data_IF_362152676795
#
_entry.id   IF_362152676795
#
_cell.length_a   1.000
_cell.length_b   1.000
_cell.length_c   1.000
_cell.angle_alpha   90.00
_cell.angle_beta   90.00
_cell.angle_gamma   90.00
#
_symmetry.space_group_name_H-M   'P 1'
#
loop_
_entity.id
_entity.type
_entity.pdbx_description
1 polymer ?
#
# COMPACT_ATOMS: atom_id res chain seq x y z
N UNK A 1 38.06 15.77 53.82
CA UNK A 1 37.91 14.55 52.71
C UNK A 1 37.10 14.94 51.51
N UNK A 2 37.55 15.37 50.44
CA UNK A 2 37.43 15.53 48.93
C UNK A 2 36.84 14.58 48.16
N UNK A 3 35.96 14.45 47.69
CA UNK A 3 35.16 13.81 47.18
C UNK A 3 35.03 14.33 45.59
N UNK A 4 36.07 13.53 44.49
CA UNK A 4 35.80 14.27 42.92
C UNK A 4 34.98 13.34 42.59
N UNK A 5 33.78 13.92 42.24
CA UNK A 5 32.96 13.78 41.34
C UNK A 5 33.22 13.60 40.08
N UNK A 6 33.20 12.05 39.52
CA UNK A 6 33.77 11.86 38.23
C UNK A 6 32.24 12.34 37.46
N UNK A 7 32.16 13.69 36.12
CA UNK A 7 31.20 14.17 35.43
C UNK A 7 31.50 12.54 34.50
N UNK A 8 30.32 11.97 34.29
CA UNK A 8 30.57 11.01 33.03
C UNK A 8 29.71 12.07 31.69
N UNK A 9 30.23 12.45 31.25
CA UNK A 9 29.43 13.14 29.54
C UNK A 9 28.70 12.06 28.83
N UNK A 10 27.84 12.51 28.70
CA UNK A 10 26.55 11.57 27.99
C UNK A 10 27.33 11.60 26.65
N UNK A 11 28.25 10.15 26.14
CA UNK A 11 28.69 10.46 24.94
C UNK A 11 27.94 10.34 23.74
N UNK A 12 27.74 11.47 22.68
CA UNK A 12 27.02 11.88 21.59
C UNK A 12 27.20 9.83 20.90
N UNK A 13 25.96 9.35 21.09
CA UNK A 13 25.54 8.37 20.47
C UNK A 13 25.58 8.94 18.81
N UNK A 14 26.66 9.10 17.84
CA UNK A 14 26.37 9.24 16.39
C UNK A 14 26.39 8.04 16.15
N UNK A 15 24.80 7.31 15.88
CA UNK A 15 24.61 6.31 15.29
C UNK A 15 25.53 6.32 13.45
N UNK A 16 26.15 5.20 13.86
CA UNK A 16 27.27 5.06 13.35
C UNK A 16 26.29 4.61 11.75
N UNK A 17 26.00 5.01 11.07
CA UNK A 17 24.74 4.84 9.74
C UNK A 17 26.22 4.23 8.93
N UNK A 18 25.99 2.76 8.57
CA UNK A 18 27.44 2.37 7.43
C UNK A 18 26.85 3.07 6.27
N UNK A 19 27.46 4.25 5.79
CA UNK A 19 27.28 4.64 4.44
C UNK A 19 27.85 3.75 3.49
N UNK A 20 27.34 2.87 2.76
CA UNK A 20 27.82 2.29 1.45
C UNK A 20 27.43 2.92 0.73
N UNK A 21 28.55 3.41 -0.33
CA UNK A 21 28.69 4.27 -1.61
C UNK A 21 28.54 3.15 -2.92
N UNK A 22 28.00 3.73 -3.63
CA UNK A 22 27.58 3.36 -4.87
C UNK A 22 29.56 2.80 -5.96
N UNK A 23 29.89 3.23 -5.55
CA UNK A 23 31.27 2.80 -6.09
C UNK A 23 32.27 1.85 -5.39
N UNK A 24 31.62 1.45 -4.43
CA UNK A 24 32.44 0.13 -3.64
C UNK A 24 31.34 -1.01 -4.72
N UNK A 25 30.53 -0.66 -4.99
CA UNK A 25 30.22 -1.90 -6.31
C UNK A 25 31.25 -2.56 -7.18
N UNK A 26 32.05 -1.59 -7.83
CA UNK A 26 33.35 -2.15 -8.46
C UNK A 26 34.52 -3.29 -8.20
N UNK A 27 33.94 -3.89 -7.44
CA UNK A 27 34.94 -4.88 -7.41
C UNK A 27 33.86 -6.37 -7.27
N UNK A 28 33.91 -6.41 -8.65
CA UNK A 28 33.50 -7.46 -9.82
C UNK A 28 33.95 -9.04 -8.54
N UNK A 29 33.06 -9.65 -7.89
CA UNK A 29 32.35 -11.22 -7.96
C UNK A 29 31.23 -11.22 -8.79
N UNK A 30 30.75 -12.06 -9.76
CA UNK A 30 30.00 -12.53 -10.53
C UNK A 30 29.26 -14.08 -9.87
N UNK A 31 28.38 -13.56 -9.32
CA UNK A 31 27.68 -14.77 -8.52
C UNK A 31 26.41 -15.56 -9.58
N UNK A 32 26.76 -16.43 -9.85
CA UNK A 32 25.81 -17.19 -10.95
C UNK A 32 23.91 -16.87 -10.65
N UNK A 33 23.70 -16.34 -11.15
CA UNK A 33 22.03 -16.21 -11.36
C UNK A 33 21.41 -15.69 -10.60
N UNK A 34 22.05 -14.68 -9.42
CA UNK A 34 21.63 -13.45 -8.63
C UNK A 34 21.43 -12.17 -9.29
N UNK A 35 20.47 -11.28 -8.61
CA UNK A 35 21.09 -9.88 -9.18
C UNK A 35 22.47 -9.55 -9.29
N UNK A 36 22.81 -8.66 -9.70
CA UNK A 36 24.05 -8.18 -9.51
C UNK A 36 24.61 -7.26 -8.29
N UNK A 37 25.43 -7.22 -7.51
CA UNK A 37 25.53 -6.77 -6.23
C UNK A 37 25.20 -4.88 -6.49
N UNK A 38 25.40 -4.55 -7.99
CA UNK A 38 25.39 -2.88 -7.93
C UNK A 38 23.45 -3.41 -7.91
N UNK A 39 22.86 -3.94 -8.39
CA UNK A 39 21.38 -4.06 -7.87
C UNK A 39 21.18 -3.76 -6.95
N UNK A 40 21.64 -4.92 -6.08
CA UNK A 40 21.48 -5.07 -4.44
C UNK A 40 21.63 -3.98 -3.72
N UNK A 41 22.53 -3.00 -4.12
CA UNK A 41 23.35 -1.66 -3.54
C UNK A 41 22.55 -0.94 -3.38
N UNK A 42 21.76 -0.53 -5.22
CA UNK A 42 21.36 0.33 -5.31
C UNK A 42 19.74 0.11 -4.56
N UNK A 43 18.96 -0.77 -4.47
CA UNK A 43 17.88 -1.39 -3.26
C UNK A 43 18.37 -0.45 -2.20
N UNK A 44 19.28 -1.16 -1.43
CA UNK A 44 19.75 -0.81 -0.02
C UNK A 44 19.99 0.48 0.07
N UNK A 45 20.77 1.67 -0.97
CA UNK A 45 20.37 3.08 -0.88
C UNK A 45 19.38 3.63 -0.83
N UNK A 46 18.62 3.12 -1.85
CA UNK A 46 16.78 3.70 -2.02
C UNK A 46 16.45 3.62 -0.32
N UNK A 47 16.42 2.15 0.38
CA UNK A 47 15.85 2.08 1.17
C UNK A 47 16.53 2.62 2.56
N UNK A 48 17.87 3.61 2.13
CA UNK A 48 18.27 4.23 3.17
C UNK A 48 17.87 5.90 3.08
N UNK A 49 17.08 6.13 1.91
CA UNK A 49 16.61 7.66 1.59
C UNK A 49 18.07 8.52 1.12
N UNK A 50 19.14 7.75 0.35
CA UNK A 50 20.12 8.42 0.26
C UNK A 50 19.88 8.82 -1.42
N UNK A 51 19.38 8.44 -2.07
CA UNK A 51 18.85 8.88 -3.96
C UNK A 51 17.64 8.90 -3.68
N UNK A 52 17.47 10.47 -4.19
CA UNK A 52 16.01 10.70 -4.46
C UNK A 52 15.13 9.58 -5.29
N UNK A 53 14.10 8.99 -4.89
CA UNK A 53 13.56 8.19 -6.18
C UNK A 53 12.93 8.36 -7.18
N UNK A 54 14.12 7.57 -8.14
CA UNK A 54 13.60 7.88 -9.50
C UNK A 54 12.21 7.31 -9.90
N UNK A 55 11.52 8.07 -11.43
CA UNK A 55 10.06 7.92 -11.51
C UNK A 55 9.41 6.47 -11.33
N UNK A 56 10.91 5.34 -11.92
CA UNK A 56 10.16 4.58 -11.81
C UNK A 56 9.74 3.75 -10.08
N UNK A 57 10.81 4.35 -9.41
CA UNK A 57 11.00 3.47 -7.89
C UNK A 57 9.48 4.56 -7.44
N UNK A 58 8.93 5.74 -7.72
CA UNK A 58 7.98 6.37 -7.10
C UNK A 58 6.60 5.48 -7.69
N UNK A 59 6.67 5.12 -8.78
CA UNK A 59 5.41 4.30 -9.54
C UNK A 59 5.10 2.92 -8.46
N UNK A 60 6.51 2.39 -7.89
CA UNK A 60 6.14 0.84 -7.54
C UNK A 60 5.84 1.35 -6.37
N UNK A 61 6.39 2.59 -5.12
CA UNK A 61 5.85 3.05 -4.25
C UNK A 61 4.08 2.97 -4.10
N UNK A 62 4.07 3.92 -4.95
CA UNK A 62 2.38 4.32 -5.02
C UNK A 62 1.49 2.75 -5.50
N UNK A 63 2.15 1.97 -6.55
CA UNK A 63 1.34 0.51 -6.47
C UNK A 63 1.26 -0.10 -5.26
N UNK A 64 2.73 -0.13 -4.26
CA UNK A 64 2.31 -1.01 -2.90
C UNK A 64 1.99 -0.77 -2.39
N UNK A 65 1.52 1.10 -1.80
CA UNK A 65 0.87 2.08 -1.12
C UNK A 65 -1.00 1.16 -1.65
N UNK A 66 -1.18 1.27 -2.27
CA UNK A 66 -2.38 1.15 -3.10
C UNK A 66 -2.58 -0.25 -2.57
N UNK A 67 -1.89 -1.20 -2.92
CA UNK A 67 -1.69 -2.54 -2.47
C UNK A 67 -2.55 -2.88 -1.30
N UNK A 68 -1.53 -2.45 -0.27
CA UNK A 68 -1.51 -2.40 1.48
C UNK A 68 -2.36 -1.89 2.01
N UNK A 69 -2.98 -0.56 1.19
CA UNK A 69 -4.29 0.17 1.87
C UNK A 69 -5.90 -1.01 1.53
N UNK A 70 -5.97 -1.55 0.14
CA UNK A 70 -6.50 -2.23 -0.30
C UNK A 70 -6.59 -3.89 0.76
N UNK A 71 -5.54 -3.89 1.08
CA UNK A 71 -5.24 -5.72 2.38
C UNK A 71 -5.78 -4.67 3.55
N UNK A 72 -5.87 -3.59 4.10
CA UNK A 72 -5.86 -2.77 5.01
C UNK A 72 -7.98 -2.90 5.13
N UNK A 73 -8.43 -2.35 4.19
CA UNK A 73 -9.76 -2.46 4.07
C UNK A 73 -10.58 -3.99 4.31
N UNK A 74 -9.99 -4.68 3.40
CA UNK A 74 -10.64 -6.06 3.13
C UNK A 74 -10.28 -7.14 4.22
N UNK A 75 -8.72 -6.64 5.35
CA UNK A 75 -8.60 -6.76 6.62
C UNK A 75 -9.74 -6.71 7.83
N UNK A 76 -9.99 -5.08 7.80
CA UNK A 76 -11.87 -4.96 8.56
C UNK A 76 -12.68 -5.37 8.12
N UNK A 77 -13.11 -5.77 6.70
CA UNK A 77 -14.43 -6.49 6.15
C UNK A 77 -14.09 -8.31 6.74
N UNK A 78 -12.95 -8.69 7.00
CA UNK A 78 -12.54 -10.02 7.34
C UNK A 78 -12.83 -10.94 5.68
N UNK A 79 -12.51 -9.93 5.05
CA UNK A 79 -12.30 -10.99 3.75
C UNK A 79 -11.70 -12.37 3.90
N UNK A 80 -12.21 -13.42 3.23
CA UNK A 80 -11.44 -14.36 2.37
C UNK A 80 -10.18 -14.33 2.09
N UNK A 81 -9.32 -15.77 1.82
CA UNK A 81 -7.85 -15.53 1.44
C UNK A 81 -8.62 -15.56 -0.41
N UNK A 82 -9.47 -15.66 -0.36
CA UNK A 82 -10.01 -16.05 -1.86
C UNK A 82 -10.66 -14.61 -2.23
N UNK A 83 -11.27 -14.03 -1.68
CA UNK A 83 -11.77 -12.54 -2.29
C UNK A 83 -10.62 -11.45 -2.01
N UNK A 84 -9.59 -12.23 -0.67
CA UNK A 84 -8.42 -11.18 -1.04
C UNK A 84 -7.72 -11.44 -2.50
N UNK A 85 -7.26 -12.21 -2.95
CA UNK A 85 -6.78 -12.69 -4.05
C UNK A 85 -7.50 -12.09 -5.71
N UNK A 86 -8.83 -12.01 -5.26
CA UNK A 86 -9.71 -11.73 -6.36
C UNK A 86 -9.55 -10.12 -6.26
N UNK A 87 -10.18 -9.23 -5.10
CA UNK A 87 -9.62 -7.68 -5.22
C UNK A 87 -8.54 -7.23 -5.65
N UNK A 88 -6.98 -7.86 -5.05
CA UNK A 88 -5.68 -7.46 -5.34
C UNK A 88 -5.53 -7.86 -6.68
N UNK A 89 -5.97 -8.50 -7.56
CA UNK A 89 -5.62 -8.57 -9.04
C UNK A 89 -6.44 -7.52 -9.52
N UNK A 90 -7.71 -7.26 -9.10
CA UNK A 90 -8.53 -6.26 -9.91
C UNK A 90 -7.58 -4.69 -9.57
N UNK A 91 -7.44 -4.55 -8.60
CA UNK A 91 -6.08 -3.47 -7.90
C UNK A 91 -5.50 -3.08 -8.57
N UNK A 92 -4.50 -4.12 -9.05
CA UNK A 92 -3.63 -4.04 -9.39
C UNK A 92 -3.84 -3.41 -10.89
N UNK A 93 -4.44 -4.10 -11.50
CA UNK A 93 -5.43 -3.85 -12.62
C UNK A 93 -5.73 -2.21 -12.83
N UNK A 94 -6.15 -1.69 -11.95
CA UNK A 94 -7.14 -0.76 -12.39
C UNK A 94 -6.08 0.57 -11.99
N UNK A 95 -6.49 2.15 -12.77
CA UNK A 95 -5.72 3.27 -12.82
C UNK A 95 -6.02 4.13 -11.59
N UNK A 96 -6.05 4.34 -10.56
CA UNK A 96 -6.93 4.65 -9.63
C UNK A 96 -6.85 6.26 -9.96
N UNK A 97 -5.22 6.95 -10.46
CA UNK A 97 -5.27 8.45 -11.03
C UNK A 97 -6.14 8.64 -12.09
N UNK A 98 -7.09 7.81 -12.82
CA UNK A 98 -8.07 7.82 -13.32
C UNK A 98 -9.71 8.37 -13.18
N UNK A 99 -9.64 7.69 -11.76
CA UNK A 99 -10.47 8.12 -11.25
C UNK A 99 -10.96 9.08 -10.97
N UNK A 100 -10.15 9.95 -10.88
CA UNK A 100 -10.56 11.58 -9.78
C UNK A 100 -11.11 11.49 -9.05
N UNK A 101 -10.81 10.26 -7.87
CA UNK A 101 -11.09 9.85 -7.02
C UNK A 101 -10.20 9.50 -5.43
N UNK A 102 -10.06 10.06 -4.52
CA UNK A 102 -9.68 9.41 -3.03
C UNK A 102 -9.36 7.17 -3.14
N UNK A 103 -8.32 7.44 -3.67
CA UNK A 103 -7.88 6.07 -3.23
C UNK A 103 -8.50 5.03 -2.35
N UNK A 104 -8.95 5.42 -1.39
CA UNK A 104 -9.42 5.22 -0.04
C UNK A 104 -11.18 4.20 -0.70
N UNK A 105 -11.89 5.81 -1.16
CA UNK A 105 -12.75 5.36 -1.95
C UNK A 105 -13.26 4.40 -3.08
N UNK A 106 -12.55 4.67 -4.11
CA UNK A 106 -11.98 3.74 -4.87
C UNK A 106 -12.37 2.63 -4.82
N UNK A 107 -11.14 1.78 -3.34
CA UNK A 107 -10.70 0.82 -2.74
C UNK A 107 -11.73 0.23 -2.32
N UNK A 108 -12.63 1.11 -1.51
CA UNK A 108 -13.42 0.32 -0.35
C UNK A 108 -15.07 0.43 -1.05
N UNK A 109 -14.92 1.05 -2.59
CA UNK A 109 -15.85 0.23 -3.19
C UNK A 109 -15.58 -1.03 -4.57
N UNK A 110 -14.30 -1.28 -5.01
CA UNK A 110 -13.72 -2.47 -4.83
C UNK A 110 -14.02 -3.68 -4.12
N UNK A 111 -14.32 -3.07 -2.83
CA UNK A 111 -14.40 -4.10 -1.67
C UNK A 111 -15.89 -4.31 -1.51
N UNK A 112 -16.71 -3.39 -1.88
CA UNK A 112 -18.52 -4.11 -2.18
C UNK A 112 -18.32 -4.55 -3.17
N UNK A 113 -18.05 -4.42 -4.22
CA UNK A 113 -18.33 -5.74 -5.62
C UNK A 113 -17.69 -6.94 -4.93
N UNK A 114 -16.59 -7.26 -5.18
CA UNK A 114 -15.79 -8.66 -4.92
C UNK A 114 -16.43 -8.72 -3.31
N UNK A 115 -17.01 -8.59 -2.23
CA UNK A 115 -17.80 -9.27 -1.05
C UNK A 115 -19.49 -9.43 -2.11
N UNK A 116 -19.90 -8.67 -2.72
CA UNK A 116 -20.91 -8.91 -3.62
C UNK A 116 -21.13 -10.20 -4.31
N UNK A 117 -19.87 -10.44 -5.00
CA UNK A 117 -19.42 -11.36 -5.62
C UNK A 117 -19.80 -13.36 -4.68
N UNK A 118 -19.61 -12.62 -3.78
CA UNK A 118 -20.38 -14.15 -2.60
C UNK A 118 -21.48 -13.80 -1.78
N UNK A 119 -22.09 -12.96 -2.22
CA UNK A 119 -23.76 -12.70 -1.51
C UNK A 119 -23.47 -11.75 -0.05
N UNK A 120 -22.27 -11.10 -0.46
CA UNK A 120 -22.09 -9.86 0.91
C UNK A 120 -22.56 -8.56 0.30
N UNK A 121 -23.60 -8.32 -0.35
CA UNK A 121 -24.31 -7.40 -0.60
C UNK A 121 -24.08 -5.46 0.53
N UNK A 122 -23.70 -4.96 -0.12
CA UNK A 122 -23.49 -3.72 0.73
C UNK A 122 -24.05 -2.19 -0.43
N UNK A 123 -24.21 -2.14 -0.50
CA UNK A 123 -24.58 -0.73 -1.23
C UNK A 123 -25.53 0.45 -0.46
N UNK A 124 -24.50 1.75 -0.33
CA UNK A 124 -25.14 2.24 0.31
C UNK A 124 -26.16 3.28 0.13
N UNK A 125 -26.98 3.03 -1.13
CA UNK A 125 -28.38 3.89 -1.43
C UNK A 125 -29.17 2.96 -1.03
N UNK A 126 -29.13 1.79 -0.35
CA UNK A 126 -30.18 1.08 0.06
C UNK A 126 -30.35 1.14 1.48
N UNK A 127 -31.47 1.01 2.15
CA UNK A 127 -31.92 1.26 3.01
C UNK A 127 -31.67 -0.05 4.61
N UNK A 128 -31.27 -1.21 3.52
CA UNK A 128 -30.63 -2.12 4.61
C UNK A 128 -29.21 -2.46 4.70
N UNK A 129 -28.34 -2.09 5.05
CA UNK A 129 -27.31 -2.25 4.88
C UNK A 129 -27.31 -4.18 5.51
N UNK A 130 -26.58 -5.07 4.58
CA UNK A 130 -26.33 -5.77 5.00
C UNK A 130 -25.12 -6.72 5.82
N UNK A 131 -24.23 -6.11 6.18
CA UNK A 131 -23.38 -6.12 7.36
C UNK A 131 -22.86 -4.79 7.72
N UNK A 132 -22.77 -4.26 8.94
CA UNK A 132 -22.30 -3.44 9.43
C UNK A 132 -21.31 -2.50 9.74
N UNK A 133 -20.02 -3.66 9.14
CA UNK A 133 -18.65 -3.79 8.60
C UNK A 133 -18.19 -2.85 7.81
N UNK A 134 -19.09 -3.17 7.04
CA UNK A 134 -19.16 -1.74 6.05
C UNK A 134 -19.45 -0.08 5.84
N UNK A 135 -20.47 -0.38 6.57
CA UNK A 135 -20.85 1.36 7.27
C UNK A 135 -20.02 1.46 8.15
N UNK A 136 -19.46 0.51 8.76
CA UNK A 136 -18.25 1.30 9.80
C UNK A 136 -16.82 1.87 8.77
N UNK A 137 -16.93 1.17 8.40
CA UNK A 137 -15.70 1.58 7.70
C UNK A 137 -16.07 2.53 6.67
N UNK A 138 -16.72 2.46 5.65
CA UNK A 138 -17.31 3.73 5.00
C UNK A 138 -17.26 5.12 6.01
N UNK A 139 -18.00 4.84 7.28
CA UNK A 139 -18.12 6.31 8.19
C UNK A 139 -16.40 6.63 8.91
N UNK A 140 -15.31 5.91 9.01
CA UNK A 140 -14.49 5.44 9.21
C UNK A 140 -13.17 6.59 8.19
N UNK A 141 -13.86 6.20 6.98
CA UNK A 141 -13.29 6.46 5.60
C UNK A 141 -13.74 7.58 5.68
N UNK A 142 -14.63 8.53 5.91
CA UNK A 142 -14.98 9.54 5.66
C UNK A 142 -16.27 9.64 3.93
N UNK A 143 -16.73 8.76 3.54
CA UNK A 143 -17.26 8.53 2.69
C UNK A 143 -18.76 8.28 2.45
N UNK A 144 -19.17 9.50 1.85
CA UNK A 144 -20.66 9.52 2.08
C UNK A 144 -21.30 8.53 0.85
N UNK A 145 -22.56 8.18 0.98
CA UNK A 145 -23.27 7.36 0.29
C UNK A 145 -23.32 7.33 -0.90
N UNK A 146 -23.39 8.77 -1.60
CA UNK A 146 -23.56 8.92 -3.07
C UNK A 146 -22.11 8.81 -3.70
N UNK A 147 -20.96 9.08 -3.31
CA UNK A 147 -19.64 8.98 -3.55
C UNK A 147 -19.15 7.63 -3.73
N UNK A 148 -19.96 7.04 -2.29
CA UNK A 148 -19.84 5.60 -2.65
C UNK A 148 -20.39 4.56 -3.79
N UNK A 149 -21.78 4.92 -3.75
CA UNK A 149 -22.43 4.42 -4.99
C UNK A 149 -22.45 4.64 -6.11
N UNK A 150 -21.65 5.69 -6.64
CA UNK A 150 -21.28 6.58 -7.82
C UNK A 150 -19.82 6.08 -7.90
N UNK A 151 -19.35 5.47 -7.04
CA UNK A 151 -17.63 4.56 -7.54
C UNK A 151 -18.37 3.05 -7.44
N UNK A 152 -19.23 2.79 -7.00
CA UNK A 152 -19.16 1.10 -6.93
C UNK A 152 -19.73 0.83 -8.74
N UNK A 153 -20.08 1.56 -8.97
CA UNK A 153 -20.74 1.76 -10.29
C UNK A 153 -20.06 1.56 -11.73
N UNK A 154 -18.83 3.04 -11.47
CA UNK A 154 -17.50 2.95 -12.05
C UNK A 154 -17.00 2.05 -11.82
N UNK A 155 -16.45 1.62 -10.96
CA UNK A 155 -15.67 0.53 -10.58
C UNK A 155 -16.21 -1.33 -11.49
N UNK A 156 -17.13 -0.90 -11.05
CA UNK A 156 -18.34 -2.29 -11.98
C UNK A 156 -18.05 -2.21 -13.32
N UNK A 157 -18.12 -0.60 -14.11
CA UNK A 157 -18.55 -0.82 -15.69
C UNK A 157 -16.68 -1.16 -15.67
N UNK A 158 -15.80 -0.42 -15.07
CA UNK A 158 -14.25 -0.64 -15.21
C UNK A 158 -13.88 -2.13 -15.59
N UNK A 159 -14.43 -3.00 -14.49
CA UNK A 159 -13.99 -4.35 -14.66
C UNK A 159 -15.09 -5.23 -15.56
N UNK A 160 -16.07 -5.01 -15.86
CA UNK A 160 -17.02 -5.01 -16.94
C UNK A 160 -16.05 -4.96 -18.67
N UNK A 161 -15.77 -3.80 -18.65
CA UNK A 161 -15.11 -3.34 -19.82
C UNK A 161 -13.37 -3.96 -19.86
N UNK A 162 -12.77 -4.39 -18.94
CA UNK A 162 -11.72 -5.23 -19.15
C UNK A 162 -11.73 -6.50 -18.94
N UNK A 163 -12.80 -7.26 -18.93
CA UNK A 163 -12.78 -8.37 -18.12
C UNK A 163 -11.81 -9.16 -17.20
N UNK A 164 -12.17 -8.47 -15.91
CA UNK A 164 -10.79 -8.66 -14.62
C UNK A 164 -11.74 -9.08 -13.99
#
# INVERSE_FOLDING_TARGET
MSFNGYGVEPGEDEEQRTHINASDSDSGSRHDGSESFAEHYRKLNQYNGTHPPTGTDECVRVHEEKLSLFDSIAGQLQFTPHQKRRGRKIADEIDLGLLGERAETALFALCCIVAGEDGREHHPEFAEPTDDRFEKIQKNLDIDDQRAGRMIETIANLIEENNL
#
